data_IF_434026910917
#
_entry.id   IF_434026910917
#
_cell.length_a   1.000
_cell.length_b   1.000
_cell.length_c   1.000
_cell.angle_alpha   90.00
_cell.angle_beta   90.00
_cell.angle_gamma   90.00
#
_symmetry.space_group_name_H-M   'P 1'
#
loop_
_entity.id
_entity.type
_entity.pdbx_description
1 polymer ?
#
# COMPACT_ATOMS: atom_id res chain seq x y z
N UNK A 1 -31.28 17.76 -26.12
CA UNK A 1 -30.87 15.87 -25.71
C UNK A 1 -30.10 15.75 -25.06
N UNK A 2 -30.56 15.19 -24.00
CA UNK A 2 -29.70 14.94 -22.54
C UNK A 2 -28.79 13.74 -22.60
N UNK A 3 -27.08 14.01 -23.13
CA UNK A 3 -26.76 12.86 -22.78
C UNK A 3 -27.03 12.09 -21.66
N UNK A 4 -27.13 10.78 -21.49
CA UNK A 4 -27.86 9.95 -20.40
C UNK A 4 -26.08 9.43 -19.28
N UNK A 5 -25.66 10.43 -18.32
CA UNK A 5 -24.47 9.19 -18.21
C UNK A 5 -24.53 7.89 -17.46
N UNK A 6 -23.62 6.97 -18.16
CA UNK A 6 -23.81 5.87 -17.73
C UNK A 6 -23.18 5.84 -16.57
N UNK A 7 -24.59 5.58 -15.63
CA UNK A 7 -24.13 4.83 -14.13
C UNK A 7 -23.38 3.41 -14.22
N UNK A 8 -22.14 3.75 -14.33
CA UNK A 8 -21.51 2.00 -13.82
C UNK A 8 -22.04 2.02 -12.39
N UNK A 9 -23.08 0.52 -12.48
CA UNK A 9 -23.29 -0.37 -11.02
C UNK A 9 -22.29 -0.90 -10.84
N UNK A 10 -20.97 -0.49 -9.98
CA UNK A 10 -19.91 -1.10 -9.67
C UNK A 10 -21.03 -2.03 -8.41
N UNK A 11 -20.83 -3.14 -8.48
CA UNK A 11 -21.23 -4.38 -7.86
C UNK A 11 -20.05 -4.40 -6.49
N UNK A 12 -21.01 -3.73 -5.53
CA UNK A 12 -19.93 -3.26 -4.23
C UNK A 12 -19.51 -4.74 -3.39
N UNK A 13 -19.02 -5.37 -3.86
CA UNK A 13 -18.35 -7.13 -3.36
C UNK A 13 -16.67 -6.06 -2.94
N UNK A 14 -16.71 -6.22 -1.29
CA UNK A 14 -15.25 -5.68 -1.11
C UNK A 14 -14.12 -6.97 -1.50
N UNK A 15 -12.96 -6.34 -2.36
CA UNK A 15 -12.10 -7.94 -2.44
C UNK A 15 -11.47 -8.22 -1.54
N UNK A 16 -11.32 -7.33 0.09
CA UNK A 16 -11.01 -7.15 1.04
C UNK A 16 -11.79 -6.91 2.01
N UNK A 17 -11.86 -7.86 2.85
CA UNK A 17 -12.28 -7.67 4.23
C UNK A 17 -11.48 -8.00 5.80
N UNK A 18 -12.13 -7.45 6.51
CA UNK A 18 -11.54 -7.37 7.55
C UNK A 18 -12.15 -7.32 9.03
N UNK A 19 -12.49 -8.24 9.75
CA UNK A 19 -13.68 -7.95 11.11
C UNK A 19 -12.73 -8.49 11.69
N UNK A 20 -13.09 -7.36 12.83
CA UNK A 20 -12.49 -7.38 14.24
C UNK A 20 -10.81 -8.01 14.40
N UNK A 21 -10.18 -7.21 13.66
CA UNK A 21 -9.32 -7.66 14.02
C UNK A 21 -8.02 -7.19 14.73
N UNK A 22 -7.77 -7.72 15.39
CA UNK A 22 -6.42 -7.64 16.73
C UNK A 22 -4.62 -8.36 16.27
N UNK A 23 -3.59 -7.79 16.31
CA UNK A 23 -2.24 -8.44 15.78
C UNK A 23 -1.34 -7.87 17.38
N UNK A 24 -1.15 -8.64 17.86
CA UNK A 24 -0.48 -8.87 19.56
C UNK A 24 0.96 -9.80 18.93
N UNK A 25 2.00 -9.03 19.58
CA UNK A 25 3.42 -9.64 19.54
C UNK A 25 4.04 -9.54 21.37
N UNK A 26 4.03 -10.83 21.38
CA UNK A 26 4.24 -10.84 23.03
C UNK A 26 3.12 -10.25 23.70
N UNK A 27 3.46 -8.97 24.40
CA UNK A 27 2.83 -8.06 25.26
C UNK A 27 2.43 -7.03 24.58
N UNK A 28 2.91 -6.71 23.56
CA UNK A 28 2.51 -5.49 22.60
C UNK A 28 1.37 -5.59 21.54
N UNK A 29 0.13 -5.31 21.69
CA UNK A 29 -0.80 -4.78 20.70
C UNK A 29 -0.51 -3.87 19.92
N UNK A 30 -0.68 -4.08 18.13
CA UNK A 30 -0.39 -3.12 17.30
C UNK A 30 -1.37 -3.00 16.23
N UNK A 31 -2.63 -3.63 16.56
CA UNK A 31 -3.45 -3.69 16.01
C UNK A 31 -5.02 -4.18 16.95
N UNK A 32 -5.70 -3.21 17.19
CA UNK A 32 -7.15 -3.61 18.32
C UNK A 32 -8.55 -3.16 17.17
N UNK A 33 -9.07 -4.08 17.00
CA UNK A 33 -10.62 -4.70 16.20
C UNK A 33 -10.91 -3.83 15.22
N UNK A 34 -9.61 -3.92 14.20
CA UNK A 34 -9.66 -3.23 12.94
C UNK A 34 -10.52 -3.96 12.07
N UNK A 35 -11.67 -2.91 11.68
CA UNK A 35 -12.68 -3.49 10.72
C UNK A 35 -12.49 -2.65 9.59
N UNK A 36 -12.60 -3.41 8.41
CA UNK A 36 -12.06 -3.06 6.77
C UNK A 36 -12.47 -3.10 5.57
N UNK A 37 -13.35 -2.50 4.71
CA UNK A 37 -13.92 -3.16 3.73
C UNK A 37 -13.14 -2.37 2.69
N UNK A 38 -12.62 -2.96 1.57
CA UNK A 38 -11.49 -2.54 0.08
C UNK A 38 -12.66 -2.74 -0.85
N UNK A 39 -13.55 -1.93 -1.75
CA UNK A 39 -13.75 -2.41 -2.59
C UNK A 39 -12.98 -2.62 -4.04
N UNK A 40 -13.52 -3.42 -4.99
CA UNK A 40 -13.12 -3.81 -6.56
C UNK A 40 -12.42 -2.50 -6.90
N UNK A 41 -10.92 -2.20 -7.50
CA UNK A 41 -10.50 -1.09 -7.82
C UNK A 41 -10.61 0.35 -7.37
N UNK A 42 -11.12 0.20 -6.08
CA UNK A 42 -10.45 1.55 -4.92
C UNK A 42 -9.39 2.01 -5.10
N UNK A 43 -8.76 2.86 -4.82
CA UNK A 43 -7.56 3.45 -4.20
C UNK A 43 -7.52 3.48 -2.98
N UNK A 44 -7.23 3.12 -1.94
CA UNK A 44 -7.19 3.12 -0.42
C UNK A 44 -5.98 4.08 0.36
N UNK A 45 -5.71 5.36 0.69
CA UNK A 45 -4.65 5.66 1.51
C UNK A 45 -5.07 5.31 3.31
N UNK A 46 -4.07 4.50 3.85
CA UNK A 46 -3.44 4.61 4.92
C UNK A 46 -2.43 5.58 5.52
N UNK A 47 -3.12 6.37 6.43
CA UNK A 47 -2.36 7.24 6.72
C UNK A 47 -2.34 6.94 8.56
N UNK A 48 -1.15 8.18 9.10
CA UNK A 48 -0.94 8.22 10.42
C UNK A 48 0.35 8.22 10.65
N UNK A 49 0.63 8.20 12.48
CA UNK A 49 2.03 8.46 13.25
C UNK A 49 2.75 6.98 12.63
N UNK A 50 3.92 7.68 12.73
CA UNK A 50 5.05 6.38 12.42
C UNK A 50 4.65 5.24 14.14
N UNK A 51 4.91 4.30 13.67
CA UNK A 51 4.84 3.05 14.46
C UNK A 51 3.20 3.08 15.05
N UNK A 52 2.25 3.33 14.46
CA UNK A 52 0.97 3.29 14.48
C UNK A 52 0.33 1.97 14.14
N UNK A 53 0.98 1.22 13.17
CA UNK A 53 0.83 -0.16 12.58
C UNK A 53 0.64 -0.33 11.37
N UNK A 54 0.29 0.84 10.22
CA UNK A 54 0.29 0.79 8.86
C UNK A 54 1.45 -0.44 8.43
N UNK A 55 2.38 -0.68 8.32
CA UNK A 55 2.88 -2.09 7.67
C UNK A 55 2.42 -3.19 8.71
N UNK A 56 2.24 -3.06 9.73
CA UNK A 56 1.73 -4.48 10.40
C UNK A 56 0.08 -4.83 9.66
N UNK A 57 -0.38 -3.69 9.76
CA UNK A 57 -2.70 -3.75 8.58
C UNK A 57 -1.67 -4.39 7.31
N UNK A 58 -0.88 -3.73 6.80
CA UNK A 58 -0.65 -4.32 5.12
C UNK A 58 0.02 -5.81 4.95
N UNK A 59 1.11 -6.11 6.11
CA UNK A 59 1.70 -7.52 6.02
C UNK A 59 0.12 -8.49 6.37
N UNK A 60 -0.68 -8.02 7.25
CA UNK A 60 -1.80 -9.23 7.94
C UNK A 60 -3.22 -8.89 6.46
N UNK A 61 -2.86 -8.00 5.57
CA UNK A 61 -3.65 -8.27 4.49
C UNK A 61 -3.09 -8.80 3.86
N UNK A 62 -1.98 -9.08 3.68
CA UNK A 62 -1.79 -10.10 2.42
C UNK A 62 -1.13 -11.60 3.20
N UNK A 63 -1.85 -12.13 4.28
CA UNK A 63 -1.48 -13.02 4.71
C UNK A 63 0.08 -13.60 5.03
N UNK A 64 0.64 -12.52 5.27
CA UNK A 64 2.12 -12.46 5.36
C UNK A 64 1.86 -12.76 7.43
N UNK A 65 1.24 -12.11 7.68
CA UNK A 65 1.10 -11.94 9.61
C UNK A 65 -0.48 -12.34 9.58
N UNK A 66 -0.19 -13.53 10.42
CA UNK A 66 -1.83 -14.08 10.47
C UNK A 66 -2.52 -13.46 12.05
N UNK A 67 -3.49 -12.44 11.67
CA UNK A 67 -4.32 -11.84 13.32
C UNK A 67 -4.32 -12.71 14.56
N UNK A 68 -3.96 -12.63 15.88
CA UNK A 68 -4.41 -12.98 17.19
C UNK A 68 -6.00 -13.24 17.22
N UNK A 69 -6.70 -12.01 16.56
CA UNK A 69 -8.35 -12.70 16.40
C UNK A 69 -8.60 -11.69 15.35
N UNK A 70 -10.11 -12.05 15.10
CA UNK A 70 -10.28 -11.83 13.94
C UNK A 70 -10.44 -12.32 12.74
N UNK A 71 -10.78 -11.78 12.05
CA UNK A 71 -10.44 -12.60 10.25
C UNK A 71 -10.24 -11.87 9.09
N UNK A 72 -9.38 -11.96 7.99
CA UNK A 72 -8.76 -11.43 6.80
C UNK A 72 -9.85 -12.02 5.49
N UNK A 73 -10.63 -11.41 4.81
CA UNK A 73 -10.79 -12.18 3.81
C UNK A 73 -9.97 -11.77 2.44
N UNK A 74 -9.64 -12.38 1.59
CA UNK A 74 -9.32 -12.12 -0.18
C UNK A 74 -10.50 -12.76 -0.79
N UNK A 75 -11.07 -12.13 -1.56
CA UNK A 75 -12.27 -12.64 -2.79
C UNK A 75 -13.13 -13.72 -2.45
N UNK A 76 -13.50 -13.20 -0.93
CA UNK A 76 -14.40 -13.83 0.02
C UNK A 76 -13.64 -15.04 0.77
N UNK A 77 -12.46 -15.30 0.28
CA UNK A 77 -11.79 -16.06 1.10
C UNK A 77 -11.32 -16.09 2.43
N UNK A 78 -11.69 -16.95 3.32
CA UNK A 78 -10.40 -16.53 4.83
C UNK A 78 -9.52 -16.87 4.66
N UNK A 79 -8.44 -15.81 4.76
CA UNK A 79 -6.97 -15.99 4.72
C UNK A 79 -6.20 -17.04 6.09
N UNK A 80 -6.90 -16.71 7.10
CA UNK A 80 -6.53 -17.31 8.04
C UNK A 80 -6.79 -18.90 7.90
N UNK A 81 -7.73 -19.37 7.61
CA UNK A 81 -8.19 -21.21 7.21
C UNK A 81 -6.70 -21.67 5.87
N UNK A 82 -6.61 -20.90 5.28
CA UNK A 82 -5.87 -21.49 4.55
C UNK A 82 -4.54 -22.25 4.65
N UNK A 83 -3.87 -23.07 3.71
CA UNK A 83 -2.69 -23.55 4.16
C UNK A 83 -1.53 -23.06 3.58
N UNK A 84 -0.44 -22.66 4.15
CA UNK A 84 0.65 -22.06 3.21
C UNK A 84 0.83 -22.18 1.38
N UNK A 85 0.75 -22.95 0.92
CA UNK A 85 -0.02 -23.34 -0.52
C UNK A 85 -0.67 -22.61 -0.96
N UNK A 86 -1.58 -22.44 -0.47
CA UNK A 86 -3.38 -21.89 -1.03
C UNK A 86 -2.96 -20.25 -0.92
N UNK A 87 -2.30 -19.94 0.50
CA UNK A 87 -1.99 -18.46 0.74
C UNK A 87 -0.97 -18.17 -0.34
N UNK A 88 0.07 -18.79 -0.65
CA UNK A 88 1.11 -18.20 -1.80
C UNK A 88 0.74 -18.34 -2.88
N UNK A 89 -0.57 -19.05 -3.50
CA UNK A 89 -1.13 -18.85 -4.56
C UNK A 89 -2.30 -17.61 -4.66
N UNK A 90 -2.79 -17.04 -3.19
CA UNK A 90 -3.06 -15.46 -3.23
C UNK A 90 -2.03 -14.65 -2.99
N UNK A 91 -1.25 -14.67 -2.51
CA UNK A 91 -0.10 -13.84 -2.90
C UNK A 91 0.13 -13.73 -4.00
N UNK A 92 0.53 -14.62 -5.17
CA UNK A 92 0.75 -14.14 -6.47
C UNK A 92 -0.59 -13.06 -7.40
N UNK A 93 -1.14 -12.37 -6.19
CA UNK A 93 -2.09 -11.76 -6.85
C UNK A 93 -2.20 -10.20 -6.93
N UNK A 94 -1.04 -9.87 -5.76
CA UNK A 94 -0.66 -8.80 -4.86
C UNK A 94 0.57 -8.70 -5.55
N UNK A 95 1.07 -7.32 -5.94
CA UNK A 95 1.75 -6.52 -6.27
C UNK A 95 2.58 -5.64 -4.96
N UNK A 96 3.38 -5.76 -4.90
CA UNK A 96 4.09 -4.74 -3.40
C UNK A 96 5.63 -3.73 -3.48
N UNK A 97 5.09 -2.88 -3.76
CA UNK A 97 6.23 -1.93 -3.69
C UNK A 97 6.53 -1.78 -2.38
N UNK A 98 7.63 -2.09 -1.93
CA UNK A 98 8.32 -1.77 -0.55
C UNK A 98 8.62 -0.38 -0.60
N UNK A 99 8.85 0.22 0.54
CA UNK A 99 9.47 1.67 1.12
C UNK A 99 11.09 1.62 0.31
N UNK A 100 12.09 0.35 0.39
CA UNK A 100 13.02 1.34 -0.42
C UNK A 100 12.95 0.30 -1.54
N UNK A 101 12.51 -0.19 -2.41
CA UNK A 101 11.71 -1.13 -3.38
C UNK A 101 12.07 -2.43 -3.05
N UNK A 102 13.17 -2.87 -2.28
CA UNK A 102 13.58 -4.35 -1.77
C UNK A 102 13.86 -5.15 -3.07
N UNK A 103 14.71 -4.36 -3.73
CA UNK A 103 15.34 -4.94 -5.08
C UNK A 103 16.83 -5.96 -4.36
N UNK A 104 16.80 -7.00 -5.49
CA UNK A 104 17.51 -8.10 -5.07
C UNK A 104 18.85 -7.69 -5.56
N UNK A 105 20.11 -6.91 -4.79
CA UNK A 105 21.53 -6.14 -5.13
C UNK A 105 22.33 -7.24 -5.88
N UNK A 106 22.16 -8.38 -5.93
CA UNK A 106 22.89 -9.37 -6.78
C UNK A 106 22.12 -9.31 -8.41
N UNK A 107 20.94 -8.77 -8.44
CA UNK A 107 20.35 -8.60 -9.69
C UNK A 107 20.44 -7.91 -10.73
N UNK A 108 20.18 -7.97 -11.69
CA UNK A 108 19.75 -6.81 -12.66
C UNK A 108 18.93 -6.56 -12.74
N UNK A 109 18.44 -5.26 -13.32
CA UNK A 109 16.95 -4.57 -13.48
C UNK A 109 16.37 -5.82 -13.97
N UNK A 110 16.77 -6.27 -15.29
CA UNK A 110 15.75 -7.27 -16.14
C UNK A 110 15.34 -8.31 -14.76
N UNK A 111 16.91 -9.00 -14.73
CA UNK A 111 16.39 -10.47 -13.53
C UNK A 111 15.44 -9.74 -12.71
N UNK A 112 15.78 -8.78 -12.02
CA UNK A 112 14.76 -8.28 -10.70
C UNK A 112 13.44 -7.88 -11.28
N UNK A 113 13.05 -7.76 -12.30
CA UNK A 113 11.62 -7.59 -12.66
C UNK A 113 11.08 -8.96 -13.27
N UNK A 114 11.98 -9.92 -14.11
CA UNK A 114 11.72 -10.79 -14.38
C UNK A 114 11.75 -11.98 -13.42
N UNK A 115 12.18 -11.55 -11.87
CA UNK A 115 12.37 -12.84 -11.13
C UNK A 115 11.12 -13.76 -10.90
N UNK A 116 9.71 -12.73 -10.53
CA UNK A 116 8.36 -13.12 -10.21
C UNK A 116 7.79 -14.34 -11.07
N UNK A 117 7.89 -13.67 -12.88
CA UNK A 117 7.88 -14.72 -14.00
C UNK A 117 8.21 -15.79 -14.05
N UNK A 118 9.64 -15.85 -13.87
CA UNK A 118 10.62 -16.81 -14.17
C UNK A 118 10.16 -18.03 -12.76
N UNK A 119 9.80 -17.82 -11.24
CA UNK A 119 9.15 -18.62 -10.65
C UNK A 119 7.64 -19.03 -10.47
N UNK A 120 7.09 -18.20 -11.30
CA UNK A 120 5.20 -18.63 -10.78
C UNK A 120 4.32 -18.38 -12.33
N UNK A 121 5.70 -18.52 -13.62
CA UNK A 121 4.70 -18.93 -14.86
C UNK A 121 5.69 -19.71 -15.50
N UNK A 122 5.06 -20.30 -16.67
CA UNK A 122 5.56 -21.15 -17.79
C UNK A 122 6.29 -20.27 -18.86
N UNK A 123 6.25 -19.31 -19.09
CA UNK A 123 6.59 -18.03 -19.84
C UNK A 123 8.03 -18.62 -20.07
N UNK A 124 8.79 -18.38 -21.81
CA UNK A 124 9.62 -18.58 -22.20
C UNK A 124 10.57 -17.23 -22.16
N UNK A 125 12.26 -17.05 -22.13
CA UNK A 125 13.13 -16.31 -21.78
C UNK A 125 12.52 -15.42 -22.75
N UNK A 126 11.97 -15.39 -23.92
CA UNK A 126 11.53 -14.48 -25.17
C UNK A 126 10.43 -13.78 -24.42
N UNK A 127 9.77 -14.20 -24.14
CA UNK A 127 7.84 -13.57 -23.56
C UNK A 127 8.18 -12.95 -21.92
N UNK A 128 9.35 -12.93 -21.19
CA UNK A 128 9.46 -13.00 -20.30
C UNK A 128 10.51 -11.35 -20.61
N UNK A 129 12.19 -11.72 -21.63
CA UNK A 129 12.24 -10.07 -22.09
C UNK A 129 11.59 -9.32 -22.49
N UNK A 130 10.19 -9.76 -23.43
CA UNK A 130 9.08 -8.63 -23.95
C UNK A 130 8.41 -7.77 -22.63
N UNK A 131 8.22 -8.74 -21.88
CA UNK A 131 7.08 -8.10 -20.39
C UNK A 131 8.13 -7.37 -19.88
N UNK A 132 9.33 -7.87 -19.53
CA UNK A 132 10.13 -6.77 -18.65
C UNK A 132 10.78 -5.36 -19.17
N UNK A 133 11.11 -5.80 -20.66
CA UNK A 133 10.94 -4.27 -21.45
C UNK A 133 9.72 -3.48 -21.50
N UNK A 134 8.18 -4.13 -21.59
CA UNK A 134 7.30 -3.64 -21.43
C UNK A 134 6.97 -2.40 -20.03
N UNK A 135 7.36 -3.12 -19.29
CA UNK A 135 7.25 -2.72 -17.70
C UNK A 135 7.81 -1.20 -17.67
N UNK A 136 9.72 -1.93 -18.04
CA UNK A 136 9.96 -0.80 -17.86
C UNK A 136 9.93 0.88 -18.97
N UNK A 137 9.60 0.43 -19.85
CA UNK A 137 9.13 1.46 -20.61
C UNK A 137 7.89 2.23 -19.69
N UNK A 138 6.78 1.63 -18.92
CA UNK A 138 5.69 1.79 -18.31
C UNK A 138 6.01 2.48 -17.64
N UNK A 139 6.98 2.73 -16.60
CA UNK A 139 7.59 3.02 -15.39
C UNK A 139 8.39 4.28 -15.82
N UNK A 140 8.97 4.96 -17.06
CA UNK A 140 9.15 5.74 -17.95
C UNK A 140 11.14 5.49 -17.39
N UNK A 141 11.32 4.64 -17.31
CA UNK A 141 12.70 4.15 -17.64
C UNK A 141 12.99 3.58 -19.10
N UNK A 142 14.80 3.72 -19.51
CA UNK A 142 15.04 4.02 -20.80
C UNK A 142 15.76 2.23 -20.72
N UNK A 143 15.47 1.70 -22.17
CA UNK A 143 16.02 0.42 -21.46
C UNK A 143 17.40 -0.05 -21.71
N UNK A 144 18.12 0.99 -21.51
CA UNK A 144 19.34 0.94 -21.24
C UNK A 144 19.99 0.42 -19.95
N UNK A 145 19.06 0.93 -19.02
CA UNK A 145 19.06 0.46 -17.24
C UNK A 145 19.12 -1.54 -17.06
N UNK A 146 18.42 -1.43 -18.16
CA UNK A 146 18.26 -3.53 -18.21
C UNK A 146 19.42 -4.05 -17.71
N UNK A 147 20.52 -3.66 -18.01
CA UNK A 147 22.13 -4.61 -17.61
C UNK A 147 22.26 -4.05 -16.17
N UNK A 148 21.88 -3.01 -15.98
CA UNK A 148 22.69 -1.97 -14.71
C UNK A 148 22.29 -2.94 -13.14
N UNK A 149 22.88 -2.61 -12.63
CA UNK A 149 22.48 -3.22 -10.82
C UNK A 149 21.56 -2.07 -9.86
N UNK A 150 21.07 -2.49 -8.95
CA UNK A 150 20.31 -1.31 -8.14
C UNK A 150 21.16 -0.68 -7.73
N UNK A 151 22.84 -0.81 -7.32
CA UNK A 151 23.60 0.36 -6.65
C UNK A 151 24.17 0.97 -8.01
N UNK A 152 23.70 1.06 -9.07
CA UNK A 152 24.08 1.61 -10.15
C UNK A 152 22.53 2.91 -10.51
N UNK A 153 21.49 2.64 -9.58
CA UNK A 153 20.64 3.54 -9.67
C UNK A 153 20.28 4.57 -9.05
N UNK A 154 19.81 5.93 -9.10
CA UNK A 154 19.14 6.83 -8.40
C UNK A 154 18.29 6.56 -7.34
N UNK A 155 17.28 6.85 -6.06
CA UNK A 155 16.20 6.75 -5.11
C UNK A 155 14.92 6.21 -5.99
N UNK A 156 14.88 7.58 -6.96
CA UNK A 156 13.85 7.38 -7.89
C UNK A 156 13.78 5.97 -9.15
N UNK A 157 15.02 6.01 -9.87
CA UNK A 157 15.00 5.00 -10.40
C UNK A 157 14.26 3.51 -9.48
N UNK A 158 15.43 3.04 -8.34
CA UNK A 158 15.28 1.98 -7.76
C UNK A 158 13.63 1.73 -7.56
N UNK A 159 12.96 2.94 -6.98
CA UNK A 159 11.20 2.56 -6.89
C UNK A 159 10.75 2.67 -8.50
N UNK A 160 10.83 3.15 -9.40
CA UNK A 160 10.09 2.65 -10.58
C UNK A 160 10.87 1.07 -10.96
N UNK A 161 11.93 0.68 -10.93
CA UNK A 161 12.23 -0.70 -10.80
C UNK A 161 11.31 -1.23 -9.80
N UNK A 162 11.43 -1.13 -8.40
CA UNK A 162 10.55 -1.64 -7.97
C UNK A 162 8.98 -2.18 -8.20
N UNK A 163 8.46 -0.70 -8.59
CA UNK A 163 7.25 -0.79 -9.37
C UNK A 163 7.18 -1.52 -10.83
N UNK A 164 8.03 -1.71 -11.25
CA UNK A 164 7.62 -2.19 -12.61
C UNK A 164 7.93 -3.89 -12.53
N UNK A 165 8.71 -4.56 -11.33
CA UNK A 165 8.76 -5.97 -10.64
C UNK A 165 7.35 -6.01 -10.02
N UNK A 166 6.67 -5.25 -9.60
CA UNK A 166 5.46 -5.22 -8.80
C UNK A 166 4.23 -5.48 -9.75
N UNK A 167 4.62 -5.14 -10.97
CA UNK A 167 3.74 -4.79 -12.07
C UNK A 167 3.69 -6.49 -12.74
N UNK A 168 4.91 -7.06 -13.13
CA UNK A 168 5.28 -8.06 -13.62
C UNK A 168 4.81 -9.12 -13.62
N UNK A 169 3.68 -9.65 -12.78
CA UNK A 169 2.54 -10.68 -12.69
C UNK A 169 1.17 -10.01 -12.99
N UNK A 170 1.18 -8.92 -13.30
CA UNK A 170 -0.43 -8.62 -13.35
C UNK A 170 -1.26 -8.49 -12.61
N UNK A 171 -0.68 -8.10 -10.97
CA UNK A 171 -1.24 -8.30 -9.98
C UNK A 171 -2.89 -7.73 -9.75
N UNK A 172 -3.73 -8.24 -9.39
CA UNK A 172 -5.12 -7.71 -8.83
C UNK A 172 -5.16 -6.38 -7.62
N UNK A 173 -4.15 -6.66 -6.81
CA UNK A 173 -4.13 -5.28 -5.63
C UNK A 173 -2.61 -5.37 -5.77
N UNK A 174 -2.63 -3.63 -5.92
CA UNK A 174 -0.86 -3.17 -5.59
C UNK A 174 -1.09 -2.38 -4.22
N UNK A 175 -0.23 -2.53 -3.44
CA UNK A 175 0.19 -2.61 -2.22
C UNK A 175 1.67 -1.46 -2.31
N UNK A 176 1.67 0.01 -1.53
CA UNK A 176 2.32 0.78 -2.33
C UNK A 176 2.67 1.09 -0.21
N UNK A 177 3.94 0.56 -0.17
CA UNK A 177 4.36 0.93 1.51
C UNK A 177 5.01 2.07 1.64
N UNK A 178 4.92 3.70 1.89
CA UNK A 178 5.65 4.61 1.83
C UNK A 178 6.41 5.09 0.60
N UNK A 179 5.72 4.93 -0.87
CA UNK A 179 5.90 4.85 -2.10
C UNK A 179 6.85 6.54 -2.52
N UNK A 180 6.82 7.02 -1.69
CA UNK A 180 7.30 8.39 -1.86
C UNK A 180 8.58 9.00 -1.17
N UNK A 181 8.48 8.36 0.30
CA UNK A 181 9.67 8.42 0.86
C UNK A 181 11.20 8.72 0.67
N UNK A 182 11.66 9.40 0.97
CA UNK A 182 13.17 9.91 0.32
C UNK A 182 13.47 10.61 -0.53
N UNK A 183 12.25 10.56 -1.56
CA UNK A 183 12.52 11.49 -2.23
C UNK A 183 11.99 12.72 -2.60
N UNK A 184 12.93 13.72 -3.72
CA UNK A 184 12.44 15.35 -3.85
C UNK A 184 11.02 15.26 -4.16
N UNK A 185 10.38 16.35 -4.23
CA UNK A 185 9.07 16.78 -4.24
C UNK A 185 8.95 16.31 -5.69
N UNK A 186 9.54 16.78 -6.71
CA UNK A 186 9.29 16.51 -8.50
C UNK A 186 8.89 15.07 -8.31
N UNK A 187 10.28 14.04 -8.01
CA UNK A 187 10.36 12.65 -7.70
C UNK A 187 9.10 11.96 -7.79
N UNK A 188 8.75 12.54 -6.17
CA UNK A 188 7.15 12.52 -5.61
C UNK A 188 6.10 12.33 -6.25
N UNK A 189 5.99 13.33 -7.01
CA UNK A 189 4.77 13.80 -8.24
C UNK A 189 5.45 12.71 -9.22
N UNK A 190 6.66 11.96 -9.90
CA UNK A 190 6.54 11.10 -10.83
C UNK A 190 5.67 9.91 -10.54
N UNK A 191 5.71 9.50 -9.18
CA UNK A 191 5.86 8.66 -8.26
C UNK A 191 4.46 8.46 -8.54
N UNK A 192 3.64 9.63 -7.91
CA UNK A 192 2.53 9.35 -8.09
C UNK A 192 1.28 9.65 -8.95
N UNK A 193 2.20 10.14 -9.95
CA UNK A 193 1.55 9.50 -11.21
C UNK A 193 1.78 8.32 -11.88
N UNK A 194 2.36 7.79 -11.53
CA UNK A 194 2.78 6.82 -12.03
C UNK A 194 2.22 5.81 -11.38
N UNK A 195 1.58 5.12 -10.08
CA UNK A 195 0.93 5.21 -9.58
C UNK A 195 -1.04 5.42 -9.48
N UNK A 196 -1.36 6.60 -10.64
CA UNK A 196 -2.65 6.88 -11.01
C UNK A 196 -2.51 6.47 -12.39
N UNK A 197 -1.32 6.32 -13.07
CA UNK A 197 -1.60 5.55 -14.71
C UNK A 197 -1.79 4.15 -14.75
N UNK A 198 -0.79 3.51 -13.06
CA UNK A 198 -0.98 1.71 -13.43
C UNK A 198 -2.41 1.72 -13.26
N UNK A 199 -3.64 2.44 -12.69
CA UNK A 199 -4.61 1.93 -12.01
C UNK A 199 -5.73 2.44 -13.52
N UNK A 200 -4.97 3.79 -14.17
CA UNK A 200 -5.78 3.76 -15.97
C UNK A 200 -5.51 2.73 -16.31
N UNK A 201 -4.40 1.92 -16.62
CA UNK A 201 -3.84 1.08 -17.38
C UNK A 201 -4.67 -0.43 -17.33
N UNK A 202 -4.11 -0.76 -15.68
CA UNK A 202 -4.73 -1.71 -15.17
C UNK A 202 -5.44 -2.04 -14.18
N UNK A 203 -7.17 -2.89 -14.24
CA UNK A 203 -8.12 -3.04 -13.44
C UNK A 203 -7.93 -3.29 -12.02
N UNK A 204 -6.47 -2.38 -11.47
CA UNK A 204 -6.30 -3.00 -10.03
C UNK A 204 -6.72 -2.07 -9.19
N UNK A 205 -7.07 -2.56 -7.81
CA UNK A 205 -7.40 -2.03 -6.33
C UNK A 205 -6.11 -1.60 -5.70
N UNK A 206 -5.92 -0.69 -5.30
CA UNK A 206 -4.63 0.12 -4.46
C UNK A 206 -4.90 -0.13 -3.29
N UNK A 207 -3.76 0.14 -1.98
CA UNK A 207 -3.47 0.43 -1.09
C UNK A 207 -2.09 1.05 -0.57
N UNK A 208 -2.12 2.40 -0.58
CA UNK A 208 -1.28 3.69 -0.30
C UNK A 208 -1.21 3.44 0.91
N UNK A 209 -0.03 3.08 1.60
CA UNK A 209 0.44 3.60 2.93
C UNK A 209 1.29 4.91 2.70
N UNK A 210 1.14 5.86 3.76
CA UNK A 210 2.20 7.20 3.63
C UNK A 210 1.50 8.14 4.60
N UNK A 211 2.27 8.71 5.18
CA UNK A 211 2.27 9.74 5.87
C UNK A 211 2.75 11.02 4.95
N UNK A 212 2.99 11.42 4.08
CA UNK A 212 2.59 12.57 2.78
C UNK A 212 1.21 12.88 2.30
N UNK A 213 0.65 13.58 2.90
CA UNK A 213 -0.24 14.21 2.91
C UNK A 213 -1.06 14.43 1.40
N UNK A 214 0.33 14.80 0.78
CA UNK A 214 0.15 15.17 -0.95
C UNK A 214 -0.34 14.02 -1.49
N UNK A 215 0.36 12.95 -1.88
CA UNK A 215 0.48 11.20 -1.94
C UNK A 215 -0.67 10.84 -1.84
N UNK A 216 -1.28 10.99 -0.21
CA UNK A 216 -2.74 10.63 -0.11
C UNK A 216 -4.03 11.06 -0.93
N UNK A 217 -3.77 12.66 -0.91
CA UNK A 217 -5.06 12.90 -1.72
C UNK A 217 -5.09 13.08 -3.14
N UNK A 218 -3.69 13.20 -3.55
CA UNK A 218 -3.39 12.63 -4.93
C UNK A 218 -3.76 11.73 -5.67
N UNK A 219 -3.77 10.42 -4.92
CA UNK A 219 -3.53 9.14 -5.57
C UNK A 219 -5.09 8.47 -4.96
N UNK A 220 -5.60 8.79 -3.81
CA UNK A 220 -6.97 8.27 -3.29
C UNK A 220 -7.87 8.03 -3.31
N UNK A 221 -9.10 7.64 -3.44
CA UNK A 221 -10.76 7.37 -3.31
C UNK A 221 -10.86 7.76 -1.99
N UNK A 222 -10.41 7.06 -1.23
CA UNK A 222 -10.69 7.20 0.22
C UNK A 222 -9.14 6.92 1.29
N UNK A 223 -9.61 7.61 2.66
CA UNK A 223 -8.27 7.66 3.65
C UNK A 223 -9.06 6.79 4.89
N UNK A 224 -8.06 6.03 5.20
CA UNK A 224 -8.28 5.54 6.89
C UNK A 224 -7.12 6.38 7.19
N UNK A 225 -7.12 6.27 8.59
CA UNK A 225 -6.00 6.71 9.71
C UNK A 225 -6.10 6.27 11.02
N UNK A 226 -4.96 5.26 10.70
CA UNK A 226 -4.72 4.68 11.98
C UNK A 226 -4.01 5.94 13.28
N UNK A 227 -4.61 5.33 14.54
CA UNK A 227 -3.72 6.45 15.41
C UNK A 227 -2.94 5.14 16.50
N UNK A 228 -1.98 5.59 16.88
CA UNK A 228 -1.12 5.17 18.10
C UNK A 228 -1.98 4.26 19.13
N UNK A 229 -1.86 3.15 19.47
CA UNK A 229 -2.96 2.46 21.06
C UNK A 229 -2.36 3.17 21.67
N UNK A 230 -0.99 3.40 22.21
CA UNK A 230 -1.06 4.07 23.73
C UNK A 230 -1.16 5.15 23.57
N UNK A 231 -1.93 5.73 22.79
CA UNK A 231 -2.51 7.46 23.28
C UNK A 231 -4.30 6.99 22.72
N UNK A 232 -4.52 5.73 23.02
CA UNK A 232 -6.22 6.01 22.95
C UNK A 232 -6.86 5.98 23.94
N UNK A 233 -7.71 6.50 24.39
CA UNK A 233 -8.42 6.23 25.28
C UNK A 233 -9.51 4.66 25.12
N UNK A 234 -9.21 4.09 26.37
CA UNK A 234 -10.39 2.67 26.46
C UNK A 234 -11.15 3.05 25.54
N UNK A 235 -11.45 1.90 25.09
CA UNK A 235 -12.53 1.85 24.05
C UNK A 235 -12.93 2.65 22.79
N UNK A 236 -11.47 3.65 22.58
CA UNK A 236 -11.98 4.39 20.78
C UNK A 236 -11.69 3.34 19.98
N UNK A 237 -11.78 4.09 19.08
CA UNK A 237 -11.40 2.54 17.77
C UNK A 237 -10.10 3.41 16.77
N UNK A 238 -9.26 1.89 16.76
CA UNK A 238 -7.82 2.44 16.20
C UNK A 238 -7.99 3.25 14.69
N UNK A 239 -8.58 3.24 14.37
CA UNK A 239 -9.20 3.76 12.98
C UNK A 239 -9.90 5.10 13.28
N UNK A 240 -9.20 5.71 13.14
CA UNK A 240 -10.27 7.55 13.93
C UNK A 240 -10.69 8.35 12.77
N UNK A 241 -10.19 8.21 11.47
CA UNK A 241 -11.01 8.66 10.19
C UNK A 241 -11.31 7.44 9.44
N UNK A 242 -12.12 7.12 8.88
CA UNK A 242 -12.96 6.50 7.71
C UNK A 242 -13.45 7.39 6.92
N UNK A 243 -12.99 8.04 5.24
CA UNK A 243 -13.90 8.88 4.42
C UNK A 243 -13.10 9.28 3.37
N UNK A 244 -14.05 9.62 2.49
CA UNK A 244 -13.56 10.05 1.05
C UNK A 244 -12.08 10.95 1.22
N UNK A 245 -10.84 11.35 0.36
CA UNK A 245 -10.06 11.73 0.57
C UNK A 245 -10.05 13.56 0.52
N UNK A 246 -11.12 13.58 -0.29
CA UNK A 246 -11.63 14.92 -0.65
C UNK A 246 -12.30 15.60 0.98
N UNK A 247 -12.79 14.75 1.61
CA UNK A 247 -13.26 15.83 3.02
C UNK A 247 -12.37 15.53 3.77
N UNK A 248 -10.66 14.99 4.04
CA UNK A 248 -10.44 15.08 4.91
C UNK A 248 -9.94 15.89 6.00
N UNK A 249 -9.89 17.17 5.53
CA UNK A 249 -10.21 18.09 6.17
C UNK A 249 -11.31 18.91 6.73
N UNK A 250 -12.31 18.44 6.88
CA UNK A 250 -13.52 18.39 7.36
C UNK A 250 -13.65 17.32 8.50
N UNK A 251 -12.80 16.58 8.79
CA UNK A 251 -13.01 15.41 9.85
C UNK A 251 -12.75 16.13 10.90
N UNK A 252 -14.06 15.73 12.08
CA UNK A 252 -14.38 16.32 12.82
C UNK A 252 -13.63 15.95 14.46
N UNK A 253 -13.04 14.72 13.98
CA UNK A 253 -11.78 14.37 15.06
C UNK A 253 -10.35 15.50 14.94
N UNK A 254 -10.08 16.47 16.09
CA UNK A 254 -9.19 16.99 16.07
C UNK A 254 -7.50 16.56 16.03
N UNK A 255 -7.52 15.65 16.04
CA UNK A 255 -6.35 14.92 16.20
C UNK A 255 -5.77 14.53 14.30
N UNK A 256 -7.36 14.13 13.30
CA UNK A 256 -7.01 14.13 12.29
C UNK A 256 -6.33 15.56 11.84
N UNK A 257 -7.06 16.88 12.08
CA UNK A 257 -6.80 18.00 11.57
C UNK A 257 -5.25 18.12 11.71
N UNK A 258 -5.24 18.00 13.43
CA UNK A 258 -3.56 18.70 13.85
C UNK A 258 -2.34 16.98 12.77
N UNK A 259 -2.65 16.08 12.60
CA UNK A 259 -1.96 15.33 11.55
C UNK A 259 -1.60 15.77 10.28
N UNK A 260 -2.81 15.98 9.39
CA UNK A 260 -2.97 16.89 8.21
C UNK A 260 -1.67 17.77 8.19
N UNK A 261 -2.48 19.34 9.72
CA UNK A 261 -1.41 20.24 9.53
C UNK A 261 -0.18 19.95 9.70
N UNK A 262 0.32 19.24 10.38
CA UNK A 262 2.03 18.68 10.88
C UNK A 262 2.30 19.13 12.17
N UNK A 263 1.37 19.65 12.88
CA UNK A 263 0.99 20.38 14.27
C UNK A 263 1.16 19.93 15.37
N UNK A 264 1.88 20.13 15.74
CA UNK A 264 3.07 18.96 17.09
C UNK A 264 2.25 19.25 18.73
N UNK A 265 1.17 19.92 18.72
CA UNK A 265 0.36 20.97 19.98
C UNK A 265 0.39 19.75 20.58
N UNK A 266 -0.24 19.06 21.08
CA UNK A 266 -0.39 17.63 22.00
C UNK A 266 0.62 17.08 22.12
N UNK A 267 1.63 16.74 21.03
CA UNK A 267 3.03 15.68 20.92
C UNK A 267 3.86 16.07 22.10
N UNK A 268 4.05 17.60 21.90
CA UNK A 268 4.82 18.30 23.05
C UNK A 268 4.73 17.86 24.31
N UNK A 269 3.04 18.35 24.45
CA UNK A 269 2.72 17.87 25.97
C UNK A 269 2.95 16.45 26.55
N UNK A 270 2.70 15.66 25.36
CA UNK A 270 3.06 14.57 25.88
C UNK A 270 4.46 14.34 26.29
N UNK A 271 5.45 14.89 25.41
CA UNK A 271 6.66 14.30 25.72
C UNK A 271 7.13 14.85 26.74
N UNK A 272 6.55 16.34 27.21
CA UNK A 272 6.86 17.20 28.39
C UNK A 272 6.55 16.19 29.61
N UNK A 273 5.05 15.62 29.76
CA UNK A 273 4.76 14.53 31.26
C UNK A 273 5.49 13.62 31.10
N UNK A 274 6.28 12.46 29.80
CA UNK A 274 7.25 11.83 30.29
C UNK A 274 8.47 12.42 30.57
N UNK A 275 9.11 13.41 30.24
CA UNK A 275 10.27 13.68 30.59
C UNK A 275 10.57 14.38 31.74
N UNK A 276 9.28 14.75 32.68
CA UNK A 276 8.90 15.19 34.06
C UNK A 276 8.76 14.18 35.29
N UNK A 277 8.67 12.74 35.38
CA UNK A 277 8.62 11.87 35.39
C UNK A 277 10.42 11.23 36.03
#
# INVERSE_FOLDING_TARGET
MVSAASNIDVSNESIIKMEGVDVVFGRNRVLRRIDLNLAQGETLAIIGESGCGKTVLLKTIIGLLHPTRGSVYFDGRDLGRMSEKELNGQRIRFGFLFQQAALFDSMTVAQNIGFSLRQHTNKRAEEIREIVSARVAEVGLPENVLGKKPAELSGGMRKRVGLARALALEPEIMLYDEPTTGLDPIMSDVINELIINTRRQHPVTSIVVTHDMRTARKVADRVIMLFPLSRLKSGEPQIIYDGPAERIDDAADSRVSQFIRGEARERLMEMRRINGR
#
